data_IF_122857793332
#
_entry.id   IF_122857793332
#
_cell.length_a   1.000
_cell.length_b   1.000
_cell.length_c   1.000
_cell.angle_alpha   90.00
_cell.angle_beta   90.00
_cell.angle_gamma   90.00
#
_symmetry.space_group_name_H-M   'P 1'
#
loop_
_entity.id
_entity.type
_entity.pdbx_description
1 polymer ?
#
# COMPACT_ATOMS: atom_id res chain seq x y z
N UNK A 1 12.39 16.30 -16.83
CA UNK A 1 13.01 15.28 -16.19
C UNK A 1 12.64 14.36 -15.49
N UNK A 2 11.69 15.37 -14.04
CA UNK A 2 11.86 15.14 -12.71
C UNK A 2 10.85 14.21 -12.25
N UNK A 3 9.25 14.14 -13.32
CA UNK A 3 8.61 13.35 -12.95
C UNK A 3 8.69 11.81 -13.10
N UNK A 4 9.79 11.52 -14.01
CA UNK A 4 9.60 10.08 -14.45
C UNK A 4 10.16 9.44 -13.68
N UNK A 5 11.43 9.72 -12.79
CA UNK A 5 12.24 9.17 -12.04
C UNK A 5 11.20 9.18 -10.53
N UNK A 6 9.96 9.93 -10.14
CA UNK A 6 9.15 9.59 -9.09
C UNK A 6 8.43 8.48 -8.95
N UNK A 7 7.86 8.13 -9.91
CA UNK A 7 7.15 7.45 -10.29
C UNK A 7 7.40 6.11 -10.60
N UNK A 8 8.50 6.07 -10.92
CA UNK A 8 9.25 4.94 -10.83
C UNK A 8 9.78 4.33 -8.83
N UNK A 9 10.28 5.23 -8.35
CA UNK A 9 9.62 5.26 -6.88
C UNK A 9 8.43 5.15 -6.49
N UNK A 10 7.67 5.20 -7.09
CA UNK A 10 5.93 5.14 -6.36
C UNK A 10 6.01 3.37 -6.59
N UNK A 11 6.49 3.23 -7.83
CA UNK A 11 5.84 1.56 -8.38
C UNK A 11 7.15 0.58 -7.65
N UNK A 12 8.29 1.02 -7.50
CA UNK A 12 8.93 0.52 -6.50
C UNK A 12 8.59 -0.33 -5.11
N UNK A 13 7.85 0.99 -4.60
CA UNK A 13 7.46 1.38 -2.93
C UNK A 13 6.26 0.53 -2.72
N UNK A 14 5.59 0.05 -3.98
CA UNK A 14 4.27 -0.50 -4.27
C UNK A 14 4.63 -1.50 -4.46
N UNK A 15 5.66 -1.87 -5.20
CA UNK A 15 6.06 -3.27 -5.37
C UNK A 15 6.32 -4.33 -4.01
N UNK A 16 7.32 -3.23 -3.25
CA UNK A 16 7.89 -4.02 -2.26
C UNK A 16 6.41 -4.14 -1.14
N UNK A 17 5.35 -3.05 -1.16
CA UNK A 17 4.54 -3.41 -0.32
C UNK A 17 3.79 -4.85 -0.64
N UNK A 18 3.44 -4.98 -1.57
CA UNK A 18 2.77 -5.94 -2.37
C UNK A 18 3.48 -7.69 -1.62
N UNK A 19 4.69 -7.16 -2.00
CA UNK A 19 5.48 -9.03 -1.81
C UNK A 19 5.64 -9.27 -0.25
N UNK A 20 5.60 -8.00 0.90
CA UNK A 20 5.41 -7.70 1.85
C UNK A 20 4.20 -8.41 2.07
N UNK A 21 3.26 -8.17 1.82
CA UNK A 21 1.41 -8.62 1.92
C UNK A 21 1.53 -9.90 1.24
N UNK A 22 2.26 -10.68 0.34
CA UNK A 22 2.33 -11.55 -0.26
C UNK A 22 2.65 -12.83 1.21
N UNK A 23 4.14 -11.96 1.69
CA UNK A 23 5.09 -13.10 2.88
C UNK A 23 3.74 -13.26 3.91
N UNK A 24 2.83 -12.32 4.12
CA UNK A 24 1.82 -12.40 4.92
C UNK A 24 0.65 -13.79 4.47
N UNK A 25 1.01 -13.79 3.19
CA UNK A 25 -0.17 -14.60 3.13
C UNK A 25 0.19 -16.87 3.84
N UNK A 26 -0.55 -17.65 3.90
CA UNK A 26 -0.24 -18.74 4.78
C UNK A 26 0.73 -19.64 4.21
N UNK A 27 1.84 -19.55 3.10
CA UNK A 27 2.60 -20.48 2.55
C UNK A 27 4.18 -20.33 3.59
N UNK A 28 3.85 -19.60 4.29
CA UNK A 28 4.85 -18.94 5.34
C UNK A 28 4.41 -19.60 6.75
N UNK A 29 3.41 -18.94 7.21
CA UNK A 29 3.17 -18.97 8.85
C UNK A 29 3.50 -20.41 9.20
N UNK A 30 3.30 -21.86 8.03
CA UNK A 30 3.84 -23.16 8.35
C UNK A 30 4.97 -23.23 8.00
N UNK A 31 6.12 -22.31 8.05
CA UNK A 31 7.44 -22.53 7.63
C UNK A 31 7.79 -21.47 9.17
N UNK A 32 6.93 -20.43 9.63
CA UNK A 32 7.78 -19.17 10.40
C UNK A 32 6.90 -19.44 11.83
N UNK A 33 8.20 -19.46 12.47
CA UNK A 33 7.71 -19.19 14.17
C UNK A 33 6.80 -17.87 14.40
N UNK A 34 5.91 -17.85 15.59
CA UNK A 34 5.17 -16.67 15.53
C UNK A 34 5.67 -15.46 15.87
N UNK A 35 7.37 -15.48 16.17
CA UNK A 35 8.30 -14.21 16.53
C UNK A 35 8.32 -13.18 14.93
N UNK A 36 8.29 -14.24 13.60
CA UNK A 36 8.40 -13.44 12.76
C UNK A 36 7.50 -12.80 12.01
N UNK A 37 5.93 -13.45 12.18
CA UNK A 37 4.99 -12.72 12.04
C UNK A 37 4.55 -11.63 12.03
N UNK A 38 5.25 -11.56 13.81
CA UNK A 38 5.24 -10.04 14.41
C UNK A 38 5.73 -8.99 13.63
N UNK A 39 7.27 -9.88 13.31
CA UNK A 39 8.55 -8.46 12.76
C UNK A 39 7.70 -7.83 11.28
N UNK A 40 7.46 -9.23 10.79
CA UNK A 40 6.70 -8.67 9.18
C UNK A 40 5.58 -7.71 9.28
N UNK A 41 4.89 -7.66 10.12
CA UNK A 41 3.44 -6.71 10.49
C UNK A 41 4.24 -5.27 10.89
N UNK A 42 5.00 -5.56 11.60
CA UNK A 42 5.70 -4.04 12.05
C UNK A 42 6.61 -3.71 11.22
N UNK A 43 6.97 -4.14 9.95
CA UNK A 43 7.86 -4.09 8.67
C UNK A 43 6.51 -3.37 7.74
N UNK A 44 5.72 -4.07 7.76
CA UNK A 44 4.54 -3.78 7.00
C UNK A 44 4.40 -2.06 7.22
N UNK A 45 3.78 -2.02 8.92
CA UNK A 45 3.32 -0.59 9.02
C UNK A 45 4.75 0.01 9.05
N UNK A 46 5.89 -0.11 8.97
CA UNK A 46 7.05 0.61 8.26
C UNK A 46 6.99 1.24 6.65
N UNK A 47 6.37 0.45 6.02
CA UNK A 47 6.77 0.66 4.62
C UNK A 47 5.39 1.75 4.32
N UNK A 48 4.45 1.05 4.75
CA UNK A 48 2.84 1.73 4.54
C UNK A 48 3.07 3.19 5.30
N UNK A 49 4.20 3.39 6.20
CA UNK A 49 4.38 4.93 6.36
C UNK A 49 5.10 5.70 5.30
N UNK A 50 6.55 4.74 4.63
CA UNK A 50 7.23 5.42 3.81
C UNK A 50 5.89 5.82 2.72
N UNK A 51 5.15 4.83 2.33
CA UNK A 51 4.15 4.70 0.98
C UNK A 51 3.00 5.71 1.13
N UNK A 52 2.70 6.34 2.53
CA UNK A 52 2.18 7.64 2.78
C UNK A 52 2.59 8.86 2.26
N UNK A 53 4.38 8.88 2.72
CA UNK A 53 5.13 10.41 2.34
C UNK A 53 5.37 10.15 1.09
N UNK A 54 5.34 9.12 0.48
CA UNK A 54 5.67 9.66 -1.28
C UNK A 54 4.14 9.58 -2.10
N UNK A 55 2.58 9.27 -1.24
CA UNK A 55 1.58 9.89 -1.97
C UNK A 55 1.28 11.14 -1.86
N UNK A 56 1.98 11.78 -0.40
CA UNK A 56 1.30 12.97 -0.10
C UNK A 56 1.95 14.17 -0.59
N UNK A 57 3.32 13.70 -1.17
CA UNK A 57 4.23 15.15 -1.73
C UNK A 57 3.97 14.79 -3.34
N UNK A 58 2.87 14.21 -3.40
CA UNK A 58 1.73 14.91 -5.44
C UNK A 58 1.37 15.67 -5.37
N UNK A 59 1.96 16.88 -6.37
CA UNK A 59 1.27 17.53 -6.27
C UNK A 59 0.31 17.98 -7.46
N UNK A 60 -0.30 18.25 -7.80
CA UNK A 60 -1.54 18.31 -8.81
C UNK A 60 -1.40 19.65 -9.67
N UNK A 61 -0.54 19.35 -11.14
CA UNK A 61 0.08 20.71 -11.68
C UNK A 61 -0.87 21.71 -11.98
N UNK A 62 -2.23 21.40 -12.74
CA UNK A 62 -3.06 22.90 -12.67
C UNK A 62 -4.58 22.11 -13.12
N UNK A 63 -5.47 23.12 -12.96
CA UNK A 63 -7.17 23.03 -13.32
C UNK A 63 -7.54 22.46 -11.65
N UNK A 64 -8.22 23.62 -11.10
CA UNK A 64 -8.61 23.56 -9.62
C UNK A 64 -9.44 22.66 -9.29
N UNK A 65 -10.26 21.82 -10.13
CA UNK A 65 -11.55 20.96 -9.84
C UNK A 65 -11.03 19.43 -10.16
N UNK A 66 -9.75 19.50 -10.88
CA UNK A 66 -8.98 18.54 -11.17
C UNK A 66 -7.64 17.77 -9.90
N UNK A 67 -7.39 19.34 -9.20
CA UNK A 67 -6.66 19.51 -7.69
C UNK A 67 -7.39 18.99 -6.43
N UNK A 68 -8.59 19.17 -6.54
CA UNK A 68 -9.86 18.66 -5.74
C UNK A 68 -10.24 17.28 -5.53
N UNK A 69 -10.60 16.76 -6.70
CA UNK A 69 -10.74 15.61 -7.02
C UNK A 69 -9.42 14.25 -7.02
N UNK A 70 -8.16 15.11 -6.98
CA UNK A 70 -7.30 14.48 -6.99
C UNK A 70 -6.70 13.81 -5.67
N UNK A 71 -6.87 14.83 -4.81
CA UNK A 71 -6.79 14.86 -3.21
C UNK A 71 -7.68 14.28 -2.94
N UNK A 72 -8.74 14.61 -2.63
CA UNK A 72 -10.13 13.43 -2.18
C UNK A 72 -9.54 12.01 -2.50
N UNK A 73 -9.23 11.80 -3.81
CA UNK A 73 -8.95 10.15 -4.43
C UNK A 73 -7.83 9.79 -3.36
N UNK A 74 -6.92 10.65 -3.20
CA UNK A 74 -5.78 9.96 -2.43
C UNK A 74 -6.12 10.06 -1.18
N UNK A 75 -6.61 11.04 -0.49
CA UNK A 75 -6.94 11.08 1.16
C UNK A 75 -7.66 9.62 1.34
N UNK A 76 -8.77 9.22 0.64
CA UNK A 76 -9.47 8.22 0.96
C UNK A 76 -9.08 6.80 0.60
N UNK A 77 -7.78 6.87 -0.60
CA UNK A 77 -7.12 5.84 -0.77
C UNK A 77 -6.64 5.40 0.67
N UNK A 78 -5.46 6.26 0.84
CA UNK A 78 -4.81 6.56 2.14
C UNK A 78 -5.50 6.17 3.38
N UNK A 79 -7.00 6.94 3.98
CA UNK A 79 -7.26 6.28 4.99
C UNK A 79 -7.37 4.96 5.05
N UNK A 80 -8.51 4.51 3.90
CA UNK A 80 -8.77 2.77 3.44
C UNK A 80 -7.57 1.78 3.26
N UNK A 81 -6.38 2.18 3.09
CA UNK A 81 -5.30 1.57 3.61
C UNK A 81 -4.93 1.66 5.11
N UNK A 82 -4.96 2.69 5.58
CA UNK A 82 -4.32 2.76 7.14
C UNK A 82 -5.47 2.52 7.98
N UNK A 83 -6.30 2.38 7.56
CA UNK A 83 -7.48 1.24 8.67
C UNK A 83 -7.26 -0.32 8.07
N UNK A 84 -7.21 -0.84 7.42
CA UNK A 84 -6.79 -1.92 6.87
C UNK A 84 -5.76 -2.72 7.64
N UNK A 85 -4.22 -1.83 7.44
CA UNK A 85 -2.94 -1.64 8.01
C UNK A 85 -3.44 -1.80 9.44
N UNK A 86 -4.16 -1.00 10.22
CA UNK A 86 -4.51 -0.78 11.52
C UNK A 86 -5.28 -1.98 12.32
N UNK A 87 -6.25 -2.33 11.32
CA UNK A 87 -6.68 -3.83 11.69
C UNK A 87 -5.56 -5.21 11.72
N UNK A 88 -4.79 -4.85 10.67
CA UNK A 88 -3.76 -6.14 10.64
C UNK A 88 -2.90 -6.03 11.28
N UNK A 89 -2.40 -5.28 11.61
CA UNK A 89 -1.73 -5.10 13.16
C UNK A 89 -2.55 -5.26 14.72
N UNK A 90 -3.81 -4.96 15.05
CA UNK A 90 -4.51 -5.72 15.89
C UNK A 90 -4.61 -7.16 15.89
N UNK A 91 -5.03 -7.71 14.60
CA UNK A 91 -5.04 -9.14 14.03
C UNK A 91 -3.86 -9.75 14.49
N UNK A 92 -2.41 -9.39 14.11
CA UNK A 92 -1.54 -9.78 14.40
C UNK A 92 -0.93 -10.34 15.71
N UNK A 93 -2.04 -9.87 17.18
CA UNK A 93 -1.81 -10.02 17.75
C UNK A 93 -2.95 -11.33 18.44
N UNK A 94 -3.63 -11.60 17.67
CA UNK A 94 -4.45 -12.27 17.76
C UNK A 94 -4.37 -13.60 16.85
N UNK A 95 -4.34 -15.20 17.56
CA UNK A 95 -3.86 -16.24 16.22
C UNK A 95 -5.57 -16.18 15.88
N UNK A 96 -5.06 -16.92 14.99
CA UNK A 96 -4.30 -16.43 13.59
C UNK A 96 -5.21 -15.39 12.59
N UNK A 97 -3.81 -15.01 11.99
CA UNK A 97 -4.27 -13.58 10.95
C UNK A 97 -5.69 -14.05 9.90
N UNK A 98 -6.50 -13.09 9.93
CA UNK A 98 -7.48 -13.25 9.01
C UNK A 98 -7.34 -12.99 7.33
N UNK A 99 -6.95 -13.87 6.86
CA UNK A 99 -6.60 -14.01 4.80
C UNK A 99 -7.06 -12.85 4.29
N UNK A 100 -9.29 -12.88 4.34
CA UNK A 100 -9.51 -11.82 3.70
C UNK A 100 -9.05 -9.86 4.03
N UNK A 101 -8.45 -9.68 4.94
CA UNK A 101 -8.06 -8.81 5.04
C UNK A 101 -6.50 -8.28 4.17
N UNK A 102 -5.74 -9.24 4.52
CA UNK A 102 -4.77 -9.96 3.29
C UNK A 102 -4.91 -9.19 1.79
N UNK A 103 -6.12 -10.36 1.54
CA UNK A 103 -6.22 -10.15 0.15
C UNK A 103 -7.06 -8.52 -0.44
N UNK A 104 -7.83 -7.82 0.64
CA UNK A 104 -8.40 -6.65 0.90
C UNK A 104 -7.34 -5.35 0.51
N UNK A 105 -6.37 -5.60 1.08
CA UNK A 105 -5.53 -4.68 1.27
C UNK A 105 -4.24 -4.87 0.16
N UNK A 106 -4.19 -6.35 -0.38
CA UNK A 106 -3.43 -6.16 -1.87
C UNK A 106 -3.99 -5.99 -3.25
N UNK A 107 -5.26 -6.69 -2.80
CA UNK A 107 -6.35 -5.84 -4.28
C UNK A 107 -6.35 -4.44 -4.18
N UNK A 108 -6.18 -3.38 -2.97
CA UNK A 108 -6.85 -2.37 -3.26
C UNK A 108 -5.47 -1.68 -3.85
N UNK A 109 -3.88 -2.19 -3.39
CA UNK A 109 -2.93 -1.58 -3.83
C UNK A 109 -2.41 -1.84 -5.07
N UNK A 110 -2.89 -3.08 -5.67
CA UNK A 110 -2.71 -3.47 -7.23
C UNK A 110 -3.50 -2.70 -8.23
N UNK A 111 -5.23 -2.63 -7.56
CA UNK A 111 -5.65 -1.98 -8.51
C UNK A 111 -5.28 0.09 -8.61
N UNK A 112 -4.43 0.65 -7.61
CA UNK A 112 -3.93 1.16 -7.59
C UNK A 112 -3.26 1.61 -8.35
N UNK A 113 -2.14 0.69 -8.51
CA UNK A 113 -0.87 0.48 -9.10
C UNK A 113 -1.07 0.65 -10.75
N UNK A 114 -2.51 -0.65 -11.10
CA UNK A 114 -2.26 -0.81 -12.60
C UNK A 114 -2.77 0.66 -12.77
N UNK A 115 -4.24 1.35 -11.92
CA UNK A 115 -4.66 2.28 -12.40
C UNK A 115 -4.20 3.71 -12.90
N UNK A 116 -2.52 3.66 -12.32
CA UNK A 116 -1.92 5.03 -12.04
C UNK A 116 -0.61 4.40 -13.57
N UNK A 117 -0.62 3.05 -13.46
CA UNK A 117 0.45 2.74 -15.41
C UNK A 117 -0.22 2.93 -15.88
N UNK A 118 -1.82 2.73 -16.36
CA UNK A 118 -2.60 2.72 -17.52
C UNK A 118 -3.15 4.36 -18.07
N UNK A 119 -2.98 5.47 -17.32
CA UNK A 119 -2.96 6.47 -16.72
C UNK A 119 -1.96 7.41 -17.43
N UNK A 120 -0.52 6.97 -17.54
CA UNK A 120 0.50 6.67 -18.23
C UNK A 120 0.67 6.28 -19.23
N UNK A 121 0.16 5.35 -19.43
CA UNK A 121 0.42 4.51 -21.00
C UNK A 121 -0.25 5.71 -21.64
N UNK A 122 -1.67 6.03 -21.63
CA UNK A 122 -2.42 6.94 -22.22
C UNK A 122 -2.09 8.24 -22.51
N UNK A 123 -0.95 9.10 -21.40
CA UNK A 123 -0.74 10.62 -21.70
C UNK A 123 0.76 10.30 -22.28
#
# INVERSE_FOLDING_TARGET
MGNRLRTWSEVYVAGIFVVLLVTCVDPLESIMPLFWGRTVVILLIAVYGLYLGVIYRESARDERDRRHLAVAERVGFLVGVGVLVLFLALDAFSVPVQKPLVFALGSMVIAKTISLLVLRYRN
#
